data_IF_448779277353
#
_entry.id   IF_448779277353
#
_cell.length_a   1.000
_cell.length_b   1.000
_cell.length_c   1.000
_cell.angle_alpha   90.00
_cell.angle_beta   90.00
_cell.angle_gamma   90.00
#
_symmetry.space_group_name_H-M   'P 1'
#
loop_
_entity.id
_entity.type
_entity.pdbx_description
1 polymer ?
#
# COMPACT_ATOMS: atom_id res chain seq x y z
N UNK A 1 12.28 -8.25 1.44
CA UNK A 1 12.52 -7.38 2.79
C UNK A 1 13.77 -7.78 2.84
N UNK A 2 13.80 -7.14 4.27
CA UNK A 2 15.16 -7.89 5.58
C UNK A 2 14.58 -9.04 6.35
N UNK A 3 15.65 -9.57 7.19
CA UNK A 3 15.19 -10.44 8.22
C UNK A 3 16.30 -9.94 9.22
N UNK A 4 15.65 -10.06 10.24
CA UNK A 4 16.49 -10.61 11.11
C UNK A 4 16.60 -11.83 12.05
N UNK A 5 17.15 -12.62 10.98
CA UNK A 5 17.47 -14.24 11.44
C UNK A 5 17.25 -14.58 12.78
N UNK A 6 17.73 -14.06 14.19
CA UNK A 6 17.82 -14.44 14.98
C UNK A 6 16.35 -14.27 15.75
N UNK A 7 15.56 -13.84 14.71
CA UNK A 7 14.31 -13.29 15.98
C UNK A 7 12.97 -14.56 15.74
N UNK A 8 13.54 -15.25 14.09
CA UNK A 8 12.98 -16.31 13.61
C UNK A 8 12.98 -17.65 14.38
N UNK A 9 12.05 -18.37 14.14
CA UNK A 9 12.02 -19.87 14.88
C UNK A 9 12.43 -20.71 13.89
N UNK A 10 12.39 -20.52 12.85
CA UNK A 10 13.14 -21.45 11.43
C UNK A 10 14.23 -20.65 10.80
N UNK A 11 14.64 -21.22 10.35
CA UNK A 11 15.57 -20.48 9.23
C UNK A 11 14.60 -19.31 8.01
N UNK A 12 14.78 -18.10 8.03
CA UNK A 12 13.39 -17.51 7.11
C UNK A 12 13.69 -17.73 5.46
N UNK A 13 14.47 -18.42 5.00
CA UNK A 13 14.85 -18.47 3.61
C UNK A 13 14.42 -20.09 3.93
N UNK A 14 14.26 -21.10 4.30
CA UNK A 14 14.16 -22.68 4.47
C UNK A 14 12.49 -23.14 4.03
N UNK A 15 11.40 -22.63 3.62
CA UNK A 15 10.76 -22.81 3.73
C UNK A 15 9.66 -24.05 4.14
N UNK A 16 10.09 -23.82 5.50
CA UNK A 16 9.93 -25.21 6.39
C UNK A 16 8.22 -25.46 7.11
N UNK A 17 7.95 -26.48 6.57
CA UNK A 17 6.82 -26.98 7.38
C UNK A 17 6.91 -27.45 8.66
N UNK A 18 5.75 -26.72 9.51
CA UNK A 18 5.70 -26.94 10.86
C UNK A 18 4.32 -27.11 11.04
N UNK A 19 3.57 -27.87 12.05
CA UNK A 19 2.39 -27.46 12.24
C UNK A 19 1.34 -27.00 11.17
N UNK A 20 1.71 -27.53 10.18
CA UNK A 20 0.44 -27.16 8.87
C UNK A 20 1.02 -25.61 8.52
N UNK A 21 1.97 -24.73 8.89
CA UNK A 21 2.41 -23.69 8.50
C UNK A 21 3.89 -23.86 7.60
N UNK A 22 3.51 -22.95 6.35
CA UNK A 22 4.83 -22.95 5.66
C UNK A 22 5.38 -21.85 5.76
N UNK A 23 6.99 -21.61 6.74
CA UNK A 23 7.25 -20.51 7.45
C UNK A 23 8.38 -20.41 6.28
N UNK A 24 8.09 -18.69 5.89
CA UNK A 24 9.56 -18.26 5.06
C UNK A 24 9.34 -16.70 4.89
N UNK A 25 9.73 -15.92 4.84
CA UNK A 25 9.93 -14.73 4.15
C UNK A 25 9.47 -14.35 2.36
N UNK A 26 8.26 -13.98 2.22
CA UNK A 26 7.42 -13.97 1.02
C UNK A 26 6.76 -15.29 1.11
N UNK A 27 6.31 -15.45 1.93
CA UNK A 27 4.61 -16.95 2.23
C UNK A 27 3.45 -15.96 2.47
N UNK A 28 3.52 -14.65 2.58
CA UNK A 28 2.37 -14.09 2.01
C UNK A 28 2.65 -12.81 1.31
N UNK A 29 3.73 -12.22 1.45
CA UNK A 29 4.25 -10.92 0.46
C UNK A 29 5.60 -11.35 -0.79
N UNK A 30 4.68 -11.70 -1.91
CA UNK A 30 3.99 -12.31 -2.53
C UNK A 30 4.55 -13.42 -2.87
N UNK A 31 5.87 -14.27 -2.79
CA UNK A 31 5.74 -15.74 -3.57
C UNK A 31 4.94 -16.58 -3.58
N UNK A 32 3.82 -16.96 -2.59
CA UNK A 32 3.05 -18.06 -2.02
C UNK A 32 2.43 -17.48 -3.33
N UNK A 33 1.67 -16.15 -3.57
CA UNK A 33 0.79 -15.96 -5.02
C UNK A 33 1.52 -15.97 -6.42
N UNK A 34 2.68 -16.04 -6.67
CA UNK A 34 3.55 -16.20 -8.08
C UNK A 34 3.79 -18.02 -8.02
N UNK A 35 3.30 -18.45 -7.16
CA UNK A 35 3.59 -20.01 -6.89
C UNK A 35 1.95 -20.71 -7.47
N UNK A 36 1.37 -19.53 -6.21
CA UNK A 36 -0.20 -20.55 -7.31
C UNK A 36 -0.57 -20.13 -8.18
N UNK A 37 0.05 -19.05 -9.00
CA UNK A 37 -0.42 -18.83 -10.42
C UNK A 37 0.16 -20.22 -11.40
N UNK A 38 1.65 -20.40 -10.87
CA UNK A 38 2.36 -20.87 -11.90
C UNK A 38 1.48 -22.26 -11.67
N UNK A 39 1.55 -22.70 -10.13
CA UNK A 39 0.63 -24.28 -10.28
C UNK A 39 -0.83 -24.51 -10.90
N UNK A 40 -1.52 -23.21 -10.77
CA UNK A 40 -3.15 -22.67 -11.17
C UNK A 40 -2.49 -23.42 -13.32
N UNK A 41 -1.85 -22.76 -13.56
CA UNK A 41 -1.51 -22.77 -15.21
C UNK A 41 -0.75 -24.47 -15.60
N UNK A 42 0.15 -24.63 -14.53
CA UNK A 42 0.86 -26.05 -14.50
C UNK A 42 -0.65 -26.77 -14.60
N UNK A 43 -1.40 -26.92 -13.78
CA UNK A 43 -2.96 -27.64 -13.23
C UNK A 43 -3.92 -27.38 -14.72
N UNK A 44 -3.98 -26.33 -15.21
CA UNK A 44 -4.76 -26.37 -16.77
C UNK A 44 -4.07 -26.82 -17.73
N UNK A 45 -3.02 -26.56 -17.60
CA UNK A 45 -2.23 -26.99 -18.70
C UNK A 45 -2.23 -29.05 -18.79
N UNK A 46 -2.34 -29.63 -17.93
CA UNK A 46 -2.15 -30.88 -17.59
C UNK A 46 -3.62 -31.37 -18.10
N UNK A 47 -4.39 -30.48 -17.49
CA UNK A 47 -6.06 -30.75 -18.21
C UNK A 47 -6.57 -30.46 -19.45
N UNK A 48 -5.30 -29.88 -20.11
CA UNK A 48 -5.46 -30.13 -21.88
C UNK A 48 -6.42 -28.30 -22.06
N UNK A 49 -6.27 -27.78 -20.94
CA UNK A 49 -7.48 -26.31 -21.01
C UNK A 49 -6.72 -25.25 -22.18
N UNK A 50 -7.40 -25.12 -23.68
CA UNK A 50 -6.71 -24.21 -24.00
C UNK A 50 -7.41 -22.86 -23.63
N UNK A 51 -6.58 -21.69 -23.38
CA UNK A 51 -6.92 -20.57 -23.01
C UNK A 51 -7.54 -19.74 -24.12
N UNK A 52 -8.63 -18.74 -24.30
CA UNK A 52 -8.79 -18.31 -25.60
C UNK A 52 -8.31 -16.55 -25.55
N UNK A 53 -7.71 -16.32 -24.60
CA UNK A 53 -6.63 -15.03 -24.23
C UNK A 53 -5.36 -15.32 -23.59
N UNK A 54 -4.39 -15.08 -24.18
CA UNK A 54 -2.82 -15.12 -23.47
C UNK A 54 -2.72 -14.52 -22.12
N UNK A 55 -2.17 -15.30 -21.19
CA UNK A 55 -2.59 -14.96 -20.07
C UNK A 55 -0.52 -14.92 -19.95
N UNK A 56 -0.29 -13.71 -19.23
CA UNK A 56 0.97 -13.11 -18.88
C UNK A 56 1.58 -13.39 -17.37
N UNK A 57 2.74 -13.76 -17.62
CA UNK A 57 3.08 -14.00 -15.89
C UNK A 57 4.13 -12.41 -15.55
N UNK A 58 4.00 -11.76 -15.09
CA UNK A 58 5.13 -10.79 -15.08
C UNK A 58 5.81 -10.84 -13.99
N UNK A 59 6.92 -11.05 -13.71
CA UNK A 59 8.14 -10.60 -12.13
C UNK A 59 8.71 -9.98 -12.64
N UNK A 60 8.41 -8.68 -11.72
CA UNK A 60 9.04 -7.28 -11.89
C UNK A 60 10.20 -7.31 -10.58
N UNK A 61 11.75 -6.72 -10.78
CA UNK A 61 12.29 -6.35 -9.50
C UNK A 61 11.95 -4.92 -8.71
N UNK A 62 12.09 -4.89 -7.92
CA UNK A 62 12.16 -3.48 -6.74
C UNK A 62 10.84 -3.10 -6.35
N UNK A 63 9.88 -4.14 -6.51
CA UNK A 63 8.29 -4.03 -5.97
C UNK A 63 8.63 -2.90 -4.77
N UNK A 64 9.11 -3.78 -3.37
CA UNK A 64 9.46 -3.82 -2.23
C UNK A 64 10.11 -2.18 -1.74
N UNK A 65 10.64 -1.54 -2.68
CA UNK A 65 11.31 -0.36 -2.71
C UNK A 65 10.79 0.19 -3.52
N UNK A 66 9.57 0.66 -4.42
CA UNK A 66 8.96 1.18 -5.09
C UNK A 66 8.81 0.90 -6.19
N UNK A 67 9.45 0.36 -6.94
CA UNK A 67 9.39 -0.53 -7.96
C UNK A 67 9.45 0.68 -9.46
N UNK A 68 10.47 1.78 -8.64
CA UNK A 68 10.70 3.01 -9.85
C UNK A 68 11.55 2.30 -11.60
N UNK A 69 12.35 1.00 -10.59
CA UNK A 69 13.51 0.49 -12.09
C UNK A 69 12.27 -1.03 -12.74
N UNK A 70 11.24 -1.54 -11.72
CA UNK A 70 10.75 -2.48 -12.08
C UNK A 70 9.35 -1.97 -13.26
N UNK A 71 8.12 -2.31 -12.76
CA UNK A 71 7.01 -1.98 -13.31
C UNK A 71 6.66 -0.56 -13.65
N UNK A 72 7.53 0.86 -13.32
CA UNK A 72 8.00 1.71 -13.64
C UNK A 72 8.16 1.85 -15.14
N UNK A 73 9.34 1.29 -14.98
CA UNK A 73 9.66 1.24 -16.57
C UNK A 73 9.05 0.55 -17.04
N UNK A 74 8.69 -0.77 -17.44
CA UNK A 74 8.38 -1.74 -17.91
C UNK A 74 7.27 -0.97 -18.87
N UNK A 75 5.95 -0.57 -18.11
CA UNK A 75 4.81 0.38 -18.49
C UNK A 75 5.44 1.02 -19.70
N UNK A 76 6.62 1.77 -20.09
CA UNK A 76 6.52 2.64 -20.44
C UNK A 76 6.58 1.81 -22.16
N UNK A 77 7.53 1.02 -21.88
CA UNK A 77 8.26 0.19 -23.30
C UNK A 77 7.22 -0.57 -23.90
N UNK A 78 7.48 -0.59 -25.35
CA UNK A 78 6.70 -1.06 -26.65
C UNK A 78 6.52 -2.39 -26.28
N UNK A 79 7.42 -3.27 -25.88
CA UNK A 79 7.47 -4.63 -25.66
C UNK A 79 5.86 -5.37 -24.45
N UNK A 80 5.75 -4.08 -23.58
CA UNK A 80 4.56 -4.41 -22.69
C UNK A 80 3.54 -3.95 -23.32
N UNK A 81 3.47 -2.54 -24.25
CA UNK A 81 2.15 -2.61 -24.77
C UNK A 81 1.70 -3.80 -26.00
N UNK A 82 2.34 -4.05 -26.49
CA UNK A 82 2.47 -5.22 -27.71
C UNK A 82 1.97 -6.54 -26.42
N UNK A 83 1.76 -6.48 -25.08
CA UNK A 83 0.66 -7.84 -24.99
C UNK A 83 -0.42 -7.42 -25.07
N UNK A 84 -0.64 -6.48 -24.91
CA UNK A 84 -2.19 -6.21 -25.14
C UNK A 84 -2.59 -6.45 -24.22
N UNK A 85 -2.63 -6.12 -22.71
CA UNK A 85 -3.03 -6.55 -21.83
C UNK A 85 -4.57 -5.77 -21.55
N UNK A 86 -5.46 -6.72 -21.22
CA UNK A 86 -7.04 -6.16 -20.56
C UNK A 86 -7.49 -6.10 -19.61
N UNK A 87 -6.53 -6.42 -18.55
CA UNK A 87 -6.90 -6.81 -16.90
C UNK A 87 -5.82 -7.24 -16.43
N UNK A 88 -5.68 -6.78 -14.79
CA UNK A 88 -4.10 -7.17 -14.01
C UNK A 88 -4.66 -8.19 -12.79
N UNK A 89 -4.50 -8.87 -12.34
CA UNK A 89 -4.50 -9.04 -11.21
C UNK A 89 -3.21 -9.30 -10.43
N UNK A 90 -3.00 -8.19 -9.52
CA UNK A 90 -1.81 -8.36 -8.23
C UNK A 90 -1.94 -8.78 -7.40
N UNK A 91 -1.56 -8.47 -6.50
CA UNK A 91 -0.90 -8.90 -4.99
C UNK A 91 -2.39 -8.12 -4.10
N UNK A 92 -2.53 -9.19 -3.44
CA UNK A 92 -3.42 -8.61 -2.20
C UNK A 92 -2.86 -8.53 -0.73
N UNK A 93 -3.58 -8.51 0.11
CA UNK A 93 -3.53 -8.81 1.99
C UNK A 93 -3.85 -10.37 1.87
N UNK A 94 -3.59 -10.73 3.26
CA UNK A 94 -3.66 -12.11 4.24
C UNK A 94 -5.24 -11.47 4.93
N UNK A 95 -6.53 -12.17 4.85
CA UNK A 95 -7.17 -11.73 5.86
C UNK A 95 -7.25 -12.53 6.99
N UNK A 96 -7.55 -12.26 8.53
CA UNK A 96 -7.55 -12.61 9.50
C UNK A 96 -9.29 -13.44 9.95
N UNK A 97 -9.84 -13.12 8.80
CA UNK A 97 -11.08 -13.78 8.93
C UNK A 97 -11.31 -14.51 7.59
N UNK A 98 -12.73 -14.94 7.60
CA UNK A 98 -13.27 -15.80 6.24
C UNK A 98 -13.41 -15.03 5.17
N UNK A 99 -13.41 -13.61 5.14
CA UNK A 99 -13.49 -12.71 3.80
C UNK A 99 -12.40 -12.32 2.85
N UNK A 100 -12.26 -12.53 1.59
CA UNK A 100 -10.99 -12.18 1.01
C UNK A 100 -11.19 -10.70 0.55
N UNK A 101 -9.65 -10.34 1.03
CA UNK A 101 -9.36 -9.04 0.45
C UNK A 101 -9.48 -8.66 -0.89
N UNK A 102 -10.43 -7.55 -1.67
CA UNK A 102 -10.03 -7.43 -2.77
C UNK A 102 -9.50 -5.54 -3.09
N UNK A 103 -8.56 -5.77 -3.59
CA UNK A 103 -8.01 -4.12 -3.96
C UNK A 103 -7.94 -3.65 -5.04
N UNK A 104 -9.12 -2.10 -5.43
CA UNK A 104 -9.24 -1.72 -6.86
C UNK A 104 -8.34 -0.27 -6.55
N UNK A 105 -7.64 -0.07 -6.04
CA UNK A 105 -6.89 1.30 -5.36
C UNK A 105 -5.82 0.68 -4.85
N UNK A 106 -4.84 2.13 -4.75
CA UNK A 106 -3.76 2.00 -3.35
C UNK A 106 -3.97 3.54 -2.90
N UNK A 107 -2.93 3.04 -1.53
CA UNK A 107 -3.02 4.84 -0.81
C UNK A 107 -2.12 5.67 -1.53
N UNK A 108 -1.80 7.00 -2.02
CA UNK A 108 -1.15 7.98 -2.24
C UNK A 108 0.03 7.64 -1.00
N UNK A 109 1.14 8.11 -1.41
CA UNK A 109 2.26 8.19 -0.54
C UNK A 109 2.90 9.30 -0.15
N UNK A 110 3.36 10.52 0.24
CA UNK A 110 3.61 11.38 0.56
C UNK A 110 5.01 11.52 1.70
N UNK A 111 5.80 11.48 1.60
CA UNK A 111 7.05 11.37 2.72
C UNK A 111 7.69 12.95 2.36
N UNK A 112 7.40 13.59 3.68
CA UNK A 112 7.59 14.93 3.63
C UNK A 112 8.90 15.46 4.70
N UNK A 113 9.77 16.57 4.76
CA UNK A 113 10.92 16.77 5.80
C UNK A 113 10.46 18.37 5.86
N UNK A 114 9.87 18.79 6.75
CA UNK A 114 9.65 20.20 7.16
C UNK A 114 10.45 20.57 7.58
N UNK A 115 11.85 21.85 7.79
CA UNK A 115 12.39 22.26 8.05
C UNK A 115 11.83 23.66 8.99
N UNK A 116 11.78 24.27 9.69
CA UNK A 116 11.32 25.49 10.65
C UNK A 116 12.54 25.92 11.09
N UNK A 117 13.04 27.03 11.18
CA UNK A 117 13.95 28.40 11.68
C UNK A 117 13.43 29.32 12.37
N UNK A 118 13.99 29.53 12.96
CA UNK A 118 13.82 30.36 14.04
C UNK A 118 14.97 31.72 14.86
N UNK A 119 14.62 32.35 15.53
CA UNK A 119 15.69 33.25 15.99
C UNK A 119 16.19 32.06 17.34
N UNK A 120 17.15 32.44 17.61
CA UNK A 120 18.59 31.96 18.51
C UNK A 120 19.27 32.70 19.38
N UNK A 121 19.35 31.84 20.76
CA UNK A 121 20.16 32.62 22.08
C UNK A 121 19.97 31.60 22.93
N UNK A 122 20.67 32.60 24.13
CA UNK A 122 21.00 32.09 25.26
C UNK A 122 19.11 31.24 26.21
N UNK A 123 19.33 30.07 26.55
CA UNK A 123 17.72 29.61 26.99
C UNK A 123 17.27 30.33 28.14
N UNK A 124 17.88 31.26 28.99
CA UNK A 124 17.40 32.21 29.97
C UNK A 124 16.68 33.43 29.49
N UNK A 125 16.70 33.34 28.20
CA UNK A 125 16.06 34.40 27.56
C UNK A 125 14.71 34.07 26.82
N UNK A 126 13.45 34.80 27.47
CA UNK A 126 12.64 34.91 26.19
C UNK A 126 12.66 35.42 25.16
N UNK A 127 12.66 34.47 24.25
CA UNK A 127 13.14 34.79 22.87
C UNK A 127 11.96 34.54 21.82
N UNK A 128 11.41 35.63 21.64
CA UNK A 128 10.32 35.03 20.25
C UNK A 128 10.71 34.55 19.21
N UNK A 129 9.61 34.69 18.03
CA UNK A 129 9.72 33.62 16.98
C UNK A 129 10.38 32.70 16.94
N UNK A 130 10.48 31.72 17.78
CA UNK A 130 11.44 30.35 17.99
C UNK A 130 11.17 29.28 16.98
N UNK A 131 12.09 28.19 16.59
CA UNK A 131 12.01 27.45 15.81
C UNK A 131 10.76 26.55 16.13
N UNK A 132 10.82 26.11 17.60
CA UNK A 132 10.18 25.51 18.53
C UNK A 132 9.18 25.52 18.71
N UNK A 133 8.23 27.01 18.49
CA UNK A 133 6.74 27.53 18.70
C UNK A 133 6.57 27.12 17.06
N UNK A 134 7.05 27.35 16.36
CA UNK A 134 6.68 27.26 14.60
C UNK A 134 6.71 25.60 14.43
N UNK A 135 7.52 24.88 15.31
CA UNK A 135 7.38 23.28 14.97
C UNK A 135 6.05 22.49 15.60
N UNK A 136 5.97 23.27 16.84
CA UNK A 136 4.94 22.94 17.81
C UNK A 136 3.26 23.30 17.30
N UNK A 137 3.73 24.37 16.48
CA UNK A 137 2.07 24.92 15.39
C UNK A 137 2.08 23.72 14.43
N UNK A 138 2.74 23.24 13.93
CA UNK A 138 3.18 22.33 12.41
C UNK A 138 2.11 21.14 12.92
N UNK A 139 3.07 20.66 14.31
CA UNK A 139 2.57 19.00 14.73
C UNK A 139 1.45 19.28 15.26
N UNK A 140 1.15 20.09 15.79
CA UNK A 140 -0.42 20.12 16.30
C UNK A 140 -1.07 19.84 15.60
N UNK A 141 -0.88 20.72 14.42
CA UNK A 141 -2.06 21.04 13.07
C UNK A 141 -1.69 19.45 12.30
N UNK A 142 -0.71 18.87 12.23
CA UNK A 142 -0.47 17.38 11.51
C UNK A 142 -1.42 16.64 12.63
N UNK A 143 -1.43 16.42 13.71
CA UNK A 143 -1.58 15.81 14.42
C UNK A 143 -3.46 15.42 15.07
N UNK A 144 -3.63 16.87 14.53
CA UNK A 144 -5.56 16.73 14.79
C UNK A 144 -5.68 16.89 13.54
N UNK A 145 -5.23 16.54 12.11
CA UNK A 145 -5.81 15.94 10.78
C UNK A 145 -5.34 14.39 11.29
N UNK A 146 -4.36 13.87 11.97
CA UNK A 146 -4.63 12.54 12.11
C UNK A 146 -5.72 12.12 13.23
N UNK A 147 -5.79 12.89 14.04
CA UNK A 147 -7.11 12.50 15.20
C UNK A 147 -8.46 12.37 14.70
N UNK A 148 -8.39 13.33 13.42
CA UNK A 148 -9.98 13.63 12.93
C UNK A 148 -10.08 11.90 12.20
N UNK A 149 -9.11 12.35 11.48
CA UNK A 149 -8.77 10.11 10.37
C UNK A 149 -9.05 9.38 11.20
N UNK A 150 -8.80 9.17 12.61
CA UNK A 150 -8.85 8.18 13.68
C UNK A 150 -10.07 8.35 13.93
N UNK A 151 -11.02 9.49 14.59
CA UNK A 151 -12.62 9.61 14.50
C UNK A 151 -13.40 8.96 13.50
N UNK A 152 -13.08 9.46 12.76
CA UNK A 152 -13.71 9.37 11.43
C UNK A 152 -13.74 7.82 11.26
N UNK A 153 -12.86 7.03 10.96
CA UNK A 153 -12.69 5.39 11.13
C UNK A 153 -13.76 4.72 12.07
N UNK A 154 -13.24 5.12 13.71
CA UNK A 154 -14.18 4.78 14.35
C UNK A 154 -15.82 4.80 14.32
N UNK A 155 -15.90 6.23 14.39
CA UNK A 155 -17.38 6.33 14.15
C UNK A 155 -17.71 5.33 12.72
N UNK A 156 -17.37 5.38 12.26
CA UNK A 156 -17.65 4.53 10.88
C UNK A 156 -18.06 2.57 11.25
N UNK A 157 -17.62 2.35 12.25
CA UNK A 157 -17.46 1.16 12.51
C UNK A 157 -19.08 0.81 12.71
N UNK A 158 -19.72 1.45 13.33
CA UNK A 158 -21.01 1.34 13.63
C UNK A 158 -22.07 1.56 12.70
N UNK A 159 -21.56 1.77 11.36
CA UNK A 159 -22.58 2.25 9.95
C UNK A 159 -22.50 0.66 9.17
N UNK A 160 -23.56 0.44 8.55
CA UNK A 160 -23.73 -0.90 7.35
C UNK A 160 -22.30 -1.12 6.28
N UNK A 161 -21.19 0.37 6.72
CA UNK A 161 -20.34 0.25 5.43
C UNK A 161 -19.42 0.77 6.33
N UNK A 162 -18.72 -0.11 7.14
CA UNK A 162 -17.35 0.53 7.83
C UNK A 162 -16.57 1.14 6.67
N UNK A 163 -15.73 2.00 7.45
CA UNK A 163 -14.76 2.35 6.53
C UNK A 163 -13.16 1.72 6.87
N UNK A 164 -12.91 1.26 6.16
CA UNK A 164 -11.17 0.52 6.39
C UNK A 164 -9.57 1.66 6.04
N UNK A 165 -8.51 1.05 6.64
CA UNK A 165 -7.46 1.90 6.55
C UNK A 165 -7.27 2.46 5.55
N UNK A 166 -7.58 2.24 4.40
CA UNK A 166 -6.89 2.32 3.05
C UNK A 166 -7.94 3.49 2.46
N UNK A 167 -9.60 3.55 3.00
CA UNK A 167 -10.84 4.82 3.00
C UNK A 167 -10.13 5.82 3.86
N UNK A 168 -9.20 5.77 4.24
CA UNK A 168 -8.52 7.23 5.39
C UNK A 168 -7.11 7.81 5.09
N UNK A 169 -6.84 8.98 4.76
CA UNK A 169 -5.82 9.47 5.06
C UNK A 169 -5.20 9.59 6.51
N UNK A 170 -4.05 8.77 6.52
CA UNK A 170 -3.08 8.54 8.01
C UNK A 170 -1.93 9.63 7.56
N UNK A 171 -1.55 10.45 9.19
CA UNK A 171 -0.50 10.98 9.09
C UNK A 171 0.27 10.81 10.40
N UNK A 172 1.56 10.35 10.34
CA UNK A 172 2.63 9.75 11.18
C UNK A 172 3.87 10.67 10.96
N UNK A 173 4.02 11.52 12.63
CA UNK A 173 5.25 11.99 12.77
C UNK A 173 6.44 11.00 12.58
N UNK A 174 7.17 10.71 12.12
CA UNK A 174 8.15 9.62 12.35
C UNK A 174 9.73 10.09 12.13
N UNK A 175 10.16 11.36 12.14
CA UNK A 175 11.37 11.87 12.73
C UNK A 175 11.18 13.22 13.39
N UNK A 176 11.80 13.55 14.53
CA UNK A 176 12.47 14.65 14.91
C UNK A 176 13.72 14.85 15.39
N UNK A 177 14.05 16.44 14.28
CA UNK A 177 15.30 16.66 15.25
C UNK A 177 15.83 17.88 15.33
N UNK A 178 16.67 18.23 16.13
CA UNK A 178 16.85 19.89 16.57
C UNK A 178 17.65 19.96 18.06
N UNK A 179 18.49 21.08 18.30
CA UNK A 179 19.03 21.32 19.47
C UNK A 179 20.87 20.58 19.53
N UNK A 180 21.35 21.73 19.62
CA UNK A 180 22.70 21.41 20.06
C UNK A 180 23.17 21.15 21.68
N UNK A 181 22.80 21.86 22.40
CA UNK A 181 22.85 22.20 23.77
C UNK A 181 21.85 22.23 24.76
N UNK A 182 21.56 22.16 25.61
CA UNK A 182 20.28 22.40 26.84
C UNK A 182 20.30 23.92 26.68
N UNK A 183 21.14 24.70 27.01
CA UNK A 183 20.90 26.54 27.26
C UNK A 183 21.12 27.25 26.26
N UNK A 184 20.66 26.48 25.60
CA UNK A 184 20.66 27.34 23.25
C UNK A 184 19.71 26.65 22.75
N UNK A 185 18.42 27.96 22.82
CA UNK A 185 17.43 28.03 21.81
C UNK A 185 18.03 27.74 20.27
N UNK A 186 17.81 26.46 19.87
CA UNK A 186 17.89 26.27 18.05
C UNK A 186 17.80 27.04 17.27
N UNK A 187 18.08 27.72 16.09
CA UNK A 187 18.31 27.91 14.73
C UNK A 187 17.02 27.43 14.35
N UNK A 188 16.71 26.32 13.81
CA UNK A 188 16.02 24.95 13.21
C UNK A 188 15.71 23.72 14.07
N UNK A 189 14.60 23.51 13.54
CA UNK A 189 13.82 21.98 14.00
C UNK A 189 13.82 21.19 12.62
N UNK A 190 13.60 20.24 12.78
CA UNK A 190 13.13 19.56 11.28
C UNK A 190 12.52 17.99 11.69
N UNK A 191 11.37 18.23 11.22
CA UNK A 191 9.76 17.43 11.35
C UNK A 191 9.30 16.30 9.87
N UNK A 192 10.02 15.36 9.95
CA UNK A 192 9.84 14.26 9.13
C UNK A 192 8.20 13.64 9.32
N UNK A 193 7.17 13.67 7.98
CA UNK A 193 6.04 12.72 8.41
C UNK A 193 6.26 11.83 7.20
N UNK A 194 5.30 10.61 7.40
CA UNK A 194 4.76 9.96 6.86
C UNK A 194 3.44 10.02 6.57
N UNK A 195 3.02 10.39 5.09
CA UNK A 195 1.38 10.65 5.00
C UNK A 195 1.10 9.51 3.84
N UNK A 196 0.25 8.92 3.99
CA UNK A 196 -1.04 7.62 3.19
C UNK A 196 -2.23 8.20 3.31
N UNK A 197 -2.11 8.52 1.42
CA UNK A 197 -3.05 9.83 1.52
C UNK A 197 -4.32 8.31 0.84
N UNK A 198 -5.82 8.86 1.00
CA UNK A 198 -7.13 8.43 0.21
C UNK A 198 -7.05 9.15 -0.88
N UNK A 199 -6.78 8.22 -2.17
CA UNK A 199 -7.09 8.70 -3.55
C UNK A 199 -7.12 10.06 -3.93
N UNK A 200 -8.70 10.29 -3.46
CA UNK A 200 -9.69 11.15 -3.73
C UNK A 200 -9.13 12.17 -2.75
N UNK A 201 -8.83 12.23 -1.80
CA UNK A 201 -8.37 13.15 -0.90
C UNK A 201 -6.69 13.68 -1.61
N UNK A 202 -6.13 13.58 -2.47
CA UNK A 202 -4.38 14.30 -2.86
C UNK A 202 -4.76 15.11 -2.82
N UNK A 203 -5.88 16.15 -3.93
CA UNK A 203 -5.37 17.34 -4.08
C UNK A 203 -5.81 18.31 -2.96
N UNK A 204 -6.83 17.32 -2.12
CA UNK A 204 -7.47 18.31 -0.38
C UNK A 204 -6.05 17.72 0.72
N UNK A 205 -5.30 17.43 0.59
CA UNK A 205 -4.49 16.76 1.28
C UNK A 205 -2.92 18.02 1.24
N UNK A 206 -2.71 18.00 -0.07
CA UNK A 206 -2.15 19.24 -0.82
C UNK A 206 -2.01 20.61 -0.10
N UNK A 207 -3.52 20.90 -0.73
CA UNK A 207 -3.73 22.40 -0.46
C UNK A 207 -3.72 22.37 1.53
N UNK A 208 -4.25 21.51 1.99
CA UNK A 208 -3.82 21.39 3.24
C UNK A 208 -2.45 21.99 4.00
N UNK A 209 -1.43 21.15 3.91
CA UNK A 209 -0.23 20.90 3.58
C UNK A 209 0.34 22.94 3.16
N UNK A 210 -0.41 23.19 1.77
CA UNK A 210 0.29 25.03 1.46
C UNK A 210 -0.53 25.70 2.29
N UNK A 211 -1.45 25.32 3.36
CA UNK A 211 -2.95 26.50 3.68
C UNK A 211 -1.98 26.26 5.35
N UNK A 212 -1.44 24.92 6.00
CA UNK A 212 -0.66 24.75 6.73
C UNK A 212 0.97 25.84 6.58
N UNK A 213 1.36 26.22 6.06
CA UNK A 213 2.46 26.26 5.84
C UNK A 213 2.14 28.38 5.78
N UNK A 214 1.12 28.51 5.26
CA UNK A 214 0.83 29.97 5.18
C UNK A 214 0.36 30.05 6.22
N UNK A 215 -0.27 29.77 7.21
CA UNK A 215 -0.89 29.79 9.17
C UNK A 215 0.44 29.84 9.83
N UNK A 216 1.55 29.24 9.94
CA UNK A 216 2.48 29.56 10.69
C UNK A 216 2.89 30.57 10.80
N UNK A 217 2.90 31.19 12.43
CA UNK A 217 3.64 32.53 12.23
C UNK A 217 5.07 32.74 12.20
N UNK A 218 5.48 33.31 11.40
CA UNK A 218 6.88 33.89 10.75
C UNK A 218 7.19 35.05 10.31
N UNK A 219 8.41 35.18 10.74
CA UNK A 219 8.69 36.71 10.09
C UNK A 219 8.76 36.96 8.78
N UNK A 220 9.21 36.15 8.10
CA UNK A 220 9.42 35.61 6.53
C UNK A 220 9.23 34.78 6.12
N UNK A 221 8.91 34.33 4.31
CA UNK A 221 8.51 33.15 4.11
C UNK A 221 9.73 32.08 3.90
N UNK A 222 10.94 32.52 4.10
CA UNK A 222 12.03 31.81 4.13
C UNK A 222 12.26 30.77 5.50
N UNK A 223 11.48 30.85 6.81
CA UNK A 223 12.15 30.37 7.46
C UNK A 223 11.17 28.69 7.77
N UNK A 224 10.18 28.75 6.74
CA UNK A 224 9.99 27.03 6.89
C UNK A 224 9.80 26.62 5.13
N UNK A 225 10.43 25.36 5.14
CA UNK A 225 10.82 24.48 4.12
C UNK A 225 9.54 23.31 4.03
N UNK A 226 9.34 23.02 2.95
CA UNK A 226 9.04 21.62 2.94
C UNK A 226 10.21 21.03 2.03
N UNK A 227 10.71 19.90 2.29
CA UNK A 227 11.24 18.66 1.23
C UNK A 227 10.20 17.45 0.69
N UNK A 228 10.01 17.25 -0.17
CA UNK A 228 9.06 16.03 -0.48
C UNK A 228 10.13 15.19 -1.01
N UNK A 229 10.70 13.85 -0.07
CA UNK A 229 11.58 12.89 0.13
C UNK A 229 10.63 11.64 -1.13
N UNK A 230 9.69 11.68 -0.79
CA UNK A 230 8.61 10.97 -1.67
C UNK A 230 7.37 11.22 -1.94
N UNK A 231 6.53 11.41 -3.03
CA UNK A 231 5.39 12.06 -3.64
C UNK A 231 4.72 11.40 -4.73
N UNK A 232 3.78 10.18 -4.34
CA UNK A 232 3.45 9.42 -5.66
C UNK A 232 2.82 10.08 -6.85
N UNK A 233 2.10 11.16 -6.29
CA UNK A 233 1.45 11.84 -7.30
C UNK A 233 -0.14 11.12 -7.05
N UNK A 234 -0.77 11.82 -7.72
CA UNK A 234 -2.20 11.59 -7.47
C UNK A 234 -2.56 9.90 -8.13
N UNK A 235 -3.18 9.01 -7.75
CA UNK A 235 -3.41 7.54 -8.20
C UNK A 235 -4.73 7.34 -8.58
N UNK A 236 -4.65 6.82 -9.56
CA UNK A 236 -6.22 6.19 -9.97
C UNK A 236 -6.80 4.63 -9.28
N UNK A 237 -7.86 4.76 -8.83
CA UNK A 237 -8.50 3.75 -8.69
C UNK A 237 -8.98 2.85 -9.93
N UNK A 238 -9.36 1.21 -9.72
CA UNK A 238 -10.28 0.72 -10.68
C UNK A 238 -11.66 1.19 -10.14
N UNK A 239 -12.12 1.19 -11.52
CA UNK A 239 -13.57 1.56 -11.53
C UNK A 239 -14.57 0.13 -11.29
N UNK A 240 -15.10 0.45 -10.06
CA UNK A 240 -15.48 -0.84 -9.58
C UNK A 240 -16.95 -1.28 -9.93
N UNK A 241 -17.87 -0.17 -10.38
CA UNK A 241 -19.07 0.43 -10.22
C UNK A 241 -19.40 0.02 -12.00
N UNK A 242 -18.34 0.51 -13.06
CA UNK A 242 -18.68 0.75 -14.27
C UNK A 242 -18.86 -1.04 -14.80
N UNK A 243 -19.49 -1.23 -15.51
CA UNK A 243 -19.88 -2.79 -15.98
C UNK A 243 -18.45 -2.95 -17.02
N UNK A 244 -17.86 -4.08 -16.68
CA UNK A 244 -16.79 -4.53 -16.96
C UNK A 244 -16.54 -6.36 -17.32
N UNK A 245 -16.76 -7.04 -18.49
CA UNK A 245 -16.60 -7.84 -18.13
C UNK A 245 -15.42 -9.16 -17.16
N UNK A 246 -14.64 -7.90 -17.40
CA UNK A 246 -13.27 -8.96 -16.28
C UNK A 246 -14.01 -8.70 -14.75
N UNK A 247 -14.37 -7.75 -14.46
CA UNK A 247 -15.03 -8.23 -12.85
C UNK A 247 -15.83 -8.77 -12.81
N UNK A 248 -16.72 -8.98 -13.95
CA UNK A 248 -18.13 -9.52 -13.77
C UNK A 248 -17.48 -10.75 -13.61
N UNK A 249 -16.63 -11.31 -14.75
CA UNK A 249 -16.09 -12.95 -14.60
C UNK A 249 -15.66 -13.09 -13.25
N UNK A 250 -14.74 -11.99 -12.80
CA UNK A 250 -13.89 -12.10 -11.48
C UNK A 250 -15.10 -12.57 -10.00
N UNK A 251 -16.10 -11.37 -9.96
CA UNK A 251 -16.74 -11.62 -9.17
C UNK A 251 -17.83 -12.88 -9.10
N UNK A 252 -18.23 -12.99 -10.67
CA UNK A 252 -18.96 -14.54 -10.79
C UNK A 252 -18.22 -15.88 -10.36
N UNK A 253 -16.69 -15.61 -10.50
CA UNK A 253 -16.28 -17.07 -10.22
C UNK A 253 -15.77 -16.96 -8.50
N UNK A 254 -15.74 -15.68 -7.88
CA UNK A 254 -15.52 -15.72 -6.71
C UNK A 254 -16.71 -16.32 -6.18
N UNK A 255 -18.52 -16.11 -6.26
CA UNK A 255 -19.45 -16.17 -5.79
C UNK A 255 -19.72 -17.78 -5.99
N UNK A 256 -19.08 -18.37 -7.34
CA UNK A 256 -19.49 -19.91 -7.79
C UNK A 256 -18.52 -20.36 -6.70
N UNK A 257 -17.10 -20.10 -6.30
CA UNK A 257 -16.44 -20.72 -5.21
C UNK A 257 -16.53 -20.07 -3.73
N UNK A 258 -17.94 -19.70 -3.62
CA UNK A 258 -18.37 -19.23 -2.30
C UNK A 258 -17.39 -18.39 -1.72
N UNK A 259 -16.53 -17.59 -2.05
CA UNK A 259 -15.56 -16.37 -1.30
C UNK A 259 -16.35 -15.16 -1.29
N UNK A 260 -16.72 -15.37 0.12
CA UNK A 260 -16.87 -13.60 0.65
C UNK A 260 -15.31 -12.88 0.26
N UNK A 261 -16.14 -11.82 -0.49
CA UNK A 261 -15.64 -10.67 -0.93
C UNK A 261 -15.37 -9.07 -0.32
N UNK A 262 -14.60 -8.41 0.16
CA UNK A 262 -14.47 -7.13 0.91
C UNK A 262 -13.68 -6.52 -0.32
N UNK A 263 -14.19 -4.79 -0.82
CA UNK A 263 -13.58 -4.46 -1.75
C UNK A 263 -12.87 -3.18 -1.27
N UNK A 264 -11.97 -2.97 -1.64
CA UNK A 264 -11.14 -1.89 -0.46
C UNK A 264 -9.75 -1.24 -1.19
N UNK A 265 -9.48 0.01 -0.70
CA UNK A 265 -8.13 0.25 -1.14
C UNK A 265 -6.95 -0.27 -0.36
N UNK A 266 -5.96 -0.64 -0.91
CA UNK A 266 -4.96 -0.99 -0.58
C UNK A 266 -4.37 -0.01 0.77
N UNK A 267 -3.53 -0.46 1.83
CA UNK A 267 -3.54 0.68 3.28
C UNK A 267 -1.97 1.03 2.51
N UNK A 268 -1.03 0.66 1.45
CA UNK A 268 0.01 0.71 1.08
C UNK A 268 0.05 1.42 -0.59
N UNK A 269 1.09 0.71 -0.65
CA UNK A 269 1.15 0.77 -2.44
C UNK A 269 1.87 -0.81 -3.26
N UNK A 270 1.19 -1.22 -4.01
CA UNK A 270 1.43 -2.16 -4.99
C UNK A 270 1.95 -1.47 -6.39
N UNK A 271 2.87 -2.77 -7.13
CA UNK A 271 2.71 -1.99 -8.55
C UNK A 271 1.62 -1.81 -9.95
N UNK A 272 0.38 -2.28 -9.44
CA UNK A 272 -0.88 -2.29 -9.99
C UNK A 272 -1.16 -0.46 -10.07
N UNK A 273 -0.40 0.29 -9.06
CA UNK A 273 -0.53 1.81 -9.05
C UNK A 273 -0.54 2.11 -10.72
N UNK A 274 0.83 2.18 -10.82
CA UNK A 274 1.33 2.13 -12.28
C UNK A 274 0.81 1.94 -12.99
N UNK A 275 0.04 0.29 -13.79
CA UNK A 275 -0.80 0.72 -14.90
C UNK A 275 -1.99 0.88 -14.37
N UNK A 276 -2.83 1.01 -13.41
CA UNK A 276 -4.05 1.82 -13.55
C UNK A 276 -4.10 3.27 -14.03
N UNK A 277 -2.57 3.99 -13.40
CA UNK A 277 -1.94 5.46 -13.80
C UNK A 277 -2.75 5.68 -15.60
N UNK A 278 -1.98 4.52 -15.83
CA UNK A 278 -2.18 4.40 -17.38
C UNK A 278 -3.18 3.63 -18.06
N UNK A 279 -4.16 3.58 -17.67
CA UNK A 279 -5.41 3.21 -17.51
C UNK A 279 -5.90 1.46 -17.96
N UNK A 280 -4.84 0.42 -17.59
CA UNK A 280 -4.63 -0.74 -17.12
C UNK A 280 -6.08 -0.68 -16.15
N UNK A 281 -7.63 -1.84 -16.11
CA UNK A 281 -7.96 -1.81 -14.76
C UNK A 281 -7.14 -3.08 -13.97
N UNK A 282 -6.56 -2.91 -12.85
CA UNK A 282 -5.94 -3.87 -12.02
C UNK A 282 -6.47 -3.78 -10.53
N UNK A 283 -6.79 -5.04 -10.18
CA UNK A 283 -7.24 -5.53 -9.03
C UNK A 283 -5.84 -6.39 -8.03
N UNK A 284 -6.08 -6.19 -6.90
CA UNK A 284 -4.88 -6.64 -5.82
C UNK A 284 -6.04 -7.92 -5.35
N UNK A 285 -5.34 -8.70 -5.76
CA UNK A 285 -5.95 -9.90 -4.58
C UNK A 285 -4.84 -11.33 -4.49
N UNK A 286 -5.16 -11.44 -3.03
CA UNK A 286 -4.53 -12.68 -2.50
C UNK A 286 -5.36 -13.27 -1.61
N UNK A 287 -5.50 -14.78 -2.19
CA UNK A 287 -6.79 -15.58 -1.62
C UNK A 287 -6.02 -16.32 -0.17
N UNK A 288 -5.65 -15.79 1.00
CA UNK A 288 -5.29 -16.05 2.34
C UNK A 288 -6.55 -15.32 3.24
N UNK A 289 -7.46 -16.42 3.83
CA UNK A 289 -8.14 -16.11 4.52
C UNK A 289 -7.63 -16.69 6.14
N UNK A 290 -8.51 -16.53 7.07
CA UNK A 290 -8.16 -17.11 8.59
C UNK A 290 -6.56 -16.86 8.26
N UNK A 291 -5.69 -15.84 7.83
CA UNK A 291 -4.51 -15.96 8.13
C UNK A 291 -4.03 -14.80 8.82
N UNK A 292 -3.42 -14.50 9.87
CA UNK A 292 -2.88 -13.07 10.48
C UNK A 292 -1.93 -12.59 9.35
N UNK A 293 -2.19 -10.70 9.31
CA UNK A 293 -0.98 -10.10 8.55
C UNK A 293 0.43 -10.46 8.85
N UNK A 294 1.34 -10.38 8.36
CA UNK A 294 2.82 -10.51 8.91
C UNK A 294 3.42 -10.05 7.74
N UNK A 295 2.98 -8.85 7.45
CA UNK A 295 3.65 -8.48 6.09
C UNK A 295 5.19 -8.12 6.71
N UNK A 296 6.33 -8.14 6.03
CA UNK A 296 7.50 -7.56 7.00
C UNK A 296 7.92 -7.73 8.21
N UNK A 297 7.07 -8.84 9.00
CA UNK A 297 6.93 -9.16 10.51
C UNK A 297 7.92 -10.23 10.46
N UNK A 298 8.12 -10.52 11.69
CA UNK A 298 9.16 -11.87 11.81
C UNK A 298 8.35 -13.28 11.86
N UNK A 299 8.46 -14.49 11.87
CA UNK A 299 8.25 -15.73 11.51
C UNK A 299 6.61 -15.69 10.46
N UNK A 300 6.78 -14.93 9.40
CA UNK A 300 6.27 -15.28 8.75
C UNK A 300 5.56 -16.30 8.20
N UNK A 301 4.51 -16.79 7.72
CA UNK A 301 3.93 -17.96 7.52
C UNK A 301 2.79 -18.02 6.53
N UNK A 302 2.16 -18.99 5.87
CA UNK A 302 1.07 -19.50 5.04
C UNK A 302 0.34 -20.65 5.80
N UNK A 303 -0.73 -21.01 5.90
CA UNK A 303 -0.85 -22.34 6.20
C UNK A 303 -1.20 -22.64 5.42
N UNK A 304 -0.53 -24.19 4.88
CA UNK A 304 -0.38 -25.05 3.45
C UNK A 304 -1.81 -25.52 2.92
N UNK A 305 -2.89 -25.62 4.35
CA UNK A 305 -4.51 -25.79 3.22
C UNK A 305 -4.77 -24.77 2.90
N UNK A 306 -4.78 -23.14 3.19
CA UNK A 306 -4.90 -22.16 3.05
C UNK A 306 -4.47 -21.69 1.49
N UNK A 307 -2.86 -22.31 1.55
CA UNK A 307 -2.02 -22.35 -0.27
C UNK A 307 -2.75 -22.87 -0.94
N UNK A 308 -2.69 -24.49 -0.75
CA UNK A 308 -3.46 -24.86 -1.75
C UNK A 308 -5.22 -24.70 -2.05
N UNK A 309 -5.44 -24.36 -1.29
CA UNK A 309 -6.86 -23.45 -2.03
C UNK A 309 -6.84 -22.28 -2.37
N UNK A 310 -5.82 -21.55 -2.32
CA UNK A 310 -5.34 -20.43 -3.21
C UNK A 310 -5.48 -21.05 -4.84
N UNK A 311 -4.58 -22.01 -5.14
CA UNK A 311 -4.41 -22.85 -6.04
C UNK A 311 -5.43 -23.21 -7.25
N UNK A 312 -6.44 -23.78 -6.03
CA UNK A 312 -8.01 -23.56 -6.55
C UNK A 312 -8.84 -22.65 -7.04
N UNK A 313 -8.92 -21.39 -6.46
CA UNK A 313 -9.27 -20.42 -6.78
C UNK A 313 -8.54 -19.98 -8.13
N UNK A 314 -7.12 -19.84 -7.88
CA UNK A 314 -6.91 -19.16 -9.09
C UNK A 314 -6.85 -20.08 -10.56
N UNK A 315 -7.06 -21.16 -10.13
CA UNK A 315 -7.24 -22.56 -11.68
C UNK A 315 -8.69 -21.88 -12.13
N UNK A 316 -9.59 -22.11 -11.24
CA UNK A 316 -10.81 -21.16 -11.59
C UNK A 316 -11.27 -20.15 -12.39
N UNK A 317 -10.69 -18.72 -11.54
CA UNK A 317 -10.34 -17.62 -12.03
C UNK A 317 -9.15 -17.57 -13.22
N UNK A 318 -8.46 -18.02 -13.66
CA UNK A 318 -7.49 -17.95 -14.66
C UNK A 318 -8.74 -19.07 -16.21
N UNK A 319 -9.38 -19.92 -15.74
CA UNK A 319 -9.85 -20.49 -16.60
C UNK A 319 -11.32 -19.27 -17.05
N UNK A 320 -12.22 -18.99 -16.51
CA UNK A 320 -12.63 -18.52 -16.48
C UNK A 320 -12.13 -16.51 -16.90
N UNK A 321 -11.47 -16.24 -16.28
CA UNK A 321 -10.99 -14.82 -17.09
C UNK A 321 -10.34 -14.90 -18.49
N UNK A 322 -10.05 -16.40 -19.18
CA UNK A 322 -9.46 -16.90 -20.43
C UNK A 322 -10.45 -17.88 -21.27
N UNK A 323 -11.73 -17.90 -20.96
CA UNK A 323 -12.45 -18.84 -21.25
C UNK A 323 -13.14 -17.88 -22.58
N UNK A 324 -14.05 -16.93 -22.73
CA UNK A 324 -14.83 -16.05 -23.74
C UNK A 324 -14.15 -15.05 -24.31
N UNK A 325 -14.66 -14.91 -25.46
CA UNK A 325 -14.88 -14.00 -26.19
C UNK A 325 -15.24 -12.65 -25.64
N UNK A 326 -14.82 -11.42 -25.59
CA UNK A 326 -15.55 -10.60 -25.56
C UNK A 326 -16.24 -9.86 -26.14
#
# INVERSE_FOLDING_TARGET
VPVFEEQWIVPPFSGEIRDGKIYGRGTQDMKCVGIQYLEAIRRLKTAKYEPKRTIHCLFVPDEEIGGIRGMKVLRTLDEFKDLNVGFVLDEGLASETDVFQVFYGDRCAIWIEITVKGNTGHGSRLIENTAAEKAQFIINEMLKYRTNSKECLEKSQTTDKPLQLGNITTVNLTKMGGGVQINVVPDQYTLGFDCRIEPNSYDSFKKFLDDLIQRVPKENNNEITINYLQDSGPLILTDIEKPSWWLNSFKRTCEEMKCKLNWTIFPAGTDARFLRNVGYPAIGFSPMINTPVLLHDHNEYLHKDVFLHGIEIYVKLIENLTSETI
#
